data_IF_654487146404
#
_entry.id   IF_654487146404
#
_cell.length_a   1.000
_cell.length_b   1.000
_cell.length_c   1.000
_cell.angle_alpha   90.00
_cell.angle_beta   90.00
_cell.angle_gamma   90.00
#
_symmetry.space_group_name_H-M   'P 1'
#
loop_
_entity.id
_entity.type
_entity.pdbx_description
1 polymer ?
#
# COMPACT_ATOMS: atom_id res chain seq x y z
N UNK A 1 -27.36 -4.64 18.68
CA UNK A 1 -27.49 -4.41 17.32
C UNK A 1 -27.05 -3.07 16.79
N UNK A 2 -25.48 -3.22 16.50
CA UNK A 2 -24.62 -2.53 15.97
C UNK A 2 -24.98 -1.56 14.69
N UNK A 3 -25.29 -0.11 14.69
CA UNK A 3 -25.55 0.54 13.72
C UNK A 3 -23.89 0.09 13.03
N UNK A 4 -23.86 -0.02 11.65
CA UNK A 4 -22.98 -0.03 10.78
C UNK A 4 -23.03 1.38 10.03
N UNK A 5 -22.33 2.77 10.40
CA UNK A 5 -22.86 3.53 9.91
C UNK A 5 -22.26 3.66 8.36
N UNK A 6 -23.36 4.03 7.60
CA UNK A 6 -23.03 3.91 6.30
C UNK A 6 -22.19 4.81 5.67
N UNK A 7 -21.01 4.94 5.63
CA UNK A 7 -19.55 5.65 5.38
C UNK A 7 -20.16 6.20 4.14
N UNK A 8 -20.94 7.50 4.07
CA UNK A 8 -21.07 7.84 2.78
C UNK A 8 -20.02 8.00 1.54
N UNK A 9 -19.77 7.03 0.29
CA UNK A 9 -19.01 6.87 -0.44
C UNK A 9 -19.25 8.45 -1.12
N UNK A 10 -17.95 8.42 -1.37
CA UNK A 10 -18.17 10.05 -1.95
C UNK A 10 -18.35 10.20 -3.24
N UNK A 11 -19.02 10.62 -4.36
CA UNK A 11 -19.26 10.37 -5.20
C UNK A 11 -18.21 10.92 -6.83
N UNK A 12 -18.27 9.34 -6.95
CA UNK A 12 -17.10 8.97 -8.07
C UNK A 12 -18.07 9.50 -9.58
N UNK A 13 -16.89 10.09 -10.26
CA UNK A 13 -17.59 10.81 -11.66
C UNK A 13 -16.79 10.35 -12.82
N UNK A 14 -17.47 10.23 -13.95
CA UNK A 14 -17.07 9.39 -15.20
C UNK A 14 -15.62 10.31 -15.59
N UNK A 15 -14.79 9.90 -16.42
CA UNK A 15 -13.75 10.75 -17.24
C UNK A 15 -13.62 9.82 -18.55
N UNK A 16 -13.01 10.11 -19.51
CA UNK A 16 -12.49 9.63 -20.83
C UNK A 16 -12.57 8.70 -20.81
N UNK A 17 -11.24 7.74 -19.81
CA UNK A 17 -10.77 6.86 -19.59
C UNK A 17 -11.12 5.92 -18.56
N UNK A 18 -11.98 6.32 -17.55
CA UNK A 18 -12.50 5.51 -17.03
C UNK A 18 -13.86 5.83 -16.26
N UNK A 19 -14.96 5.00 -16.12
CA UNK A 19 -16.19 5.09 -15.46
C UNK A 19 -16.39 5.01 -13.67
N UNK A 20 -17.47 5.74 -13.50
CA UNK A 20 -17.63 5.61 -11.66
C UNK A 20 -17.55 4.24 -11.50
N UNK A 21 -18.34 3.40 -12.51
CA UNK A 21 -18.53 1.87 -12.12
C UNK A 21 -16.96 1.08 -11.81
N UNK A 22 -15.85 1.80 -12.86
CA UNK A 22 -15.03 0.97 -12.77
C UNK A 22 -14.23 1.19 -11.51
N UNK A 23 -14.27 2.86 -11.39
CA UNK A 23 -13.83 3.65 -9.77
C UNK A 23 -14.26 2.74 -8.67
N UNK A 24 -15.69 2.56 -8.54
CA UNK A 24 -15.71 1.83 -7.33
C UNK A 24 -15.18 0.22 -7.25
N UNK A 25 -15.37 -0.22 -8.39
CA UNK A 25 -14.91 -1.77 -8.86
C UNK A 25 -13.13 -1.80 -8.00
N UNK A 26 -11.95 -0.71 -8.45
CA UNK A 26 -11.11 -0.24 -7.93
C UNK A 26 -10.59 -0.19 -6.42
N UNK A 27 -12.03 0.61 -6.07
CA UNK A 27 -11.95 0.94 -4.49
C UNK A 27 -12.27 -0.49 -3.39
N UNK A 28 -13.07 -1.30 -4.36
CA UNK A 28 -13.61 -2.50 -3.71
C UNK A 28 -12.49 -3.59 -3.64
N UNK A 29 -11.41 -3.85 -4.75
CA UNK A 29 -10.38 -4.04 -4.61
C UNK A 29 -9.16 -3.64 -4.27
N UNK A 30 -9.13 -2.42 -3.87
CA UNK A 30 -8.31 -1.86 -2.92
C UNK A 30 -8.61 -2.42 -1.49
N UNK A 31 -9.62 -2.17 -0.80
CA UNK A 31 -10.18 -2.52 0.31
C UNK A 31 -10.15 -3.87 0.98
N UNK A 32 -10.63 -4.45 -0.34
CA UNK A 32 -10.40 -6.24 0.11
C UNK A 32 -8.90 -6.68 0.32
N UNK A 33 -8.16 -5.93 -0.91
CA UNK A 33 -6.33 -6.15 -1.02
C UNK A 33 -5.85 -5.48 0.62
N UNK A 34 -6.17 -4.79 1.38
CA UNK A 34 -5.62 -4.18 2.55
C UNK A 34 -6.37 -4.91 3.29
N UNK A 35 -7.67 -5.26 3.50
CA UNK A 35 -8.21 -5.74 4.63
C UNK A 35 -8.11 -7.86 4.43
N UNK A 36 -7.35 -8.23 3.91
CA UNK A 36 -6.72 -9.38 3.20
C UNK A 36 -5.00 -8.99 3.98
N UNK A 37 -4.33 -8.13 4.56
CA UNK A 37 -3.11 -8.40 4.71
C UNK A 37 -2.09 -7.97 3.75
N UNK A 38 -2.78 -7.60 2.61
CA UNK A 38 -1.87 -7.10 1.84
C UNK A 38 -1.51 -8.87 0.72
N UNK A 39 -2.49 -9.62 0.47
CA UNK A 39 -2.11 -10.76 0.06
C UNK A 39 -2.36 -10.56 -1.54
N UNK A 40 -1.48 -11.61 -2.22
CA UNK A 40 -0.95 -11.15 -3.69
C UNK A 40 -2.32 -12.03 -4.13
N UNK A 41 -2.90 -12.68 -3.88
CA UNK A 41 -4.22 -13.12 -4.55
C UNK A 41 -5.10 -12.13 -4.67
N UNK A 42 -5.31 -11.16 -4.08
CA UNK A 42 -6.44 -9.96 -3.27
C UNK A 42 -5.72 -8.65 -4.48
N UNK A 43 -4.39 -9.25 -5.16
CA UNK A 43 -3.54 -7.75 -6.15
C UNK A 43 -3.90 -7.95 -7.55
N UNK A 44 -5.20 -7.67 -7.70
CA UNK A 44 -5.58 -7.67 -9.01
C UNK A 44 -5.35 -6.46 -9.97
N UNK A 45 -5.04 -6.97 -11.03
CA UNK A 45 -4.79 -6.33 -11.97
C UNK A 45 -5.26 -4.49 -12.65
N UNK A 46 -6.50 -4.54 -11.88
CA UNK A 46 -7.72 -3.25 -12.08
C UNK A 46 -6.64 -2.31 -10.97
N UNK A 47 -6.76 -2.95 -9.56
CA UNK A 47 -5.64 -2.18 -8.94
C UNK A 47 -4.29 -2.16 -9.34
N UNK A 48 -3.67 -2.69 -9.61
CA UNK A 48 -1.93 -2.28 -10.38
C UNK A 48 -1.95 -1.41 -11.37
N UNK A 49 -2.83 -1.75 -12.09
CA UNK A 49 -3.06 -0.32 -13.61
C UNK A 49 -3.31 0.59 -13.15
N UNK A 50 -4.22 0.85 -11.71
CA UNK A 50 -4.89 1.95 -11.50
C UNK A 50 -3.60 2.70 -10.68
N UNK A 51 -2.78 1.60 -9.87
CA UNK A 51 -1.50 2.86 -9.00
C UNK A 51 -0.65 3.25 -10.01
N UNK A 52 0.07 2.36 -10.80
CA UNK A 52 0.83 2.76 -11.82
C UNK A 52 0.49 3.77 -12.66
N UNK A 53 -1.04 4.00 -13.73
CA UNK A 53 -0.98 5.19 -13.89
C UNK A 53 -1.80 6.26 -13.60
N UNK A 54 -1.88 6.39 -12.21
CA UNK A 54 -2.94 7.70 -11.42
C UNK A 54 -2.24 7.60 -10.11
N UNK A 55 -1.52 6.75 -9.56
CA UNK A 55 -0.97 7.04 -8.17
C UNK A 55 0.27 6.96 -8.40
N UNK A 56 0.64 7.35 -9.41
CA UNK A 56 2.42 7.63 -9.73
C UNK A 56 3.58 6.66 -9.18
N UNK A 57 2.93 5.25 -9.40
CA UNK A 57 3.82 4.21 -9.13
C UNK A 57 4.57 3.85 -10.45
N UNK A 58 6.04 3.35 -9.88
CA UNK A 58 6.37 2.79 -11.14
C UNK A 58 6.17 1.47 -11.23
N UNK A 59 5.88 0.92 -13.01
CA UNK A 59 5.12 -0.26 -12.76
C UNK A 59 5.71 -1.50 -12.03
N UNK A 60 7.23 -1.29 -12.70
CA UNK A 60 8.30 -2.44 -12.13
C UNK A 60 8.14 -3.77 -13.30
N UNK A 61 8.64 -3.53 -14.21
CA UNK A 61 8.48 -4.57 -15.80
C UNK A 61 7.07 -5.20 -15.82
N UNK A 62 6.46 -5.66 -14.85
CA UNK A 62 4.90 -6.00 -14.84
C UNK A 62 4.03 -6.09 -13.40
N UNK A 63 3.44 -6.62 -12.93
CA UNK A 63 2.38 -6.73 -12.00
C UNK A 63 3.08 -7.83 -10.90
N UNK A 64 3.93 -8.35 -11.40
CA UNK A 64 4.33 -9.89 -10.62
C UNK A 64 5.46 -8.93 -9.82
N UNK A 65 6.59 -8.10 -10.62
CA UNK A 65 7.88 -7.52 -10.24
C UNK A 65 6.95 -6.13 -9.32
N UNK A 66 6.37 -5.41 -9.20
CA UNK A 66 5.12 -4.58 -8.66
C UNK A 66 5.29 -4.77 -7.93
N UNK A 67 4.78 -6.43 -7.22
CA UNK A 67 4.27 -7.19 -6.08
C UNK A 67 5.57 -6.90 -5.91
N UNK A 68 6.65 -7.87 -6.16
CA UNK A 68 7.63 -8.22 -5.18
C UNK A 68 8.53 -6.96 -4.38
N UNK A 69 8.66 -5.72 -5.29
CA UNK A 69 9.01 -4.81 -4.91
C UNK A 69 8.60 -4.00 -4.33
N UNK A 70 7.07 -3.68 -3.75
CA UNK A 70 6.38 -3.01 -3.06
C UNK A 70 6.13 -4.07 -1.43
N UNK A 71 5.76 -5.43 -1.71
CA UNK A 71 4.87 -6.15 -0.64
C UNK A 71 5.78 -7.35 -0.03
N UNK A 72 7.17 -7.62 -0.36
CA UNK A 72 8.12 -8.65 -0.08
C UNK A 72 8.79 -8.35 1.06
N UNK A 73 9.52 -7.43 1.29
CA UNK A 73 10.18 -6.83 2.49
C UNK A 73 9.27 -5.60 3.44
N UNK A 74 9.13 -5.62 4.49
CA UNK A 74 8.58 -4.93 5.57
C UNK A 74 8.88 -3.47 5.67
N UNK A 75 10.10 -3.45 5.46
CA UNK A 75 10.15 -1.63 4.87
C UNK A 75 9.81 -1.47 3.55
N UNK A 76 9.36 -2.11 2.28
CA UNK A 76 8.96 -1.44 1.65
C UNK A 76 7.39 -1.43 1.64
N UNK A 77 6.47 -1.94 2.55
CA UNK A 77 5.44 -2.35 2.30
C UNK A 77 5.12 -1.08 3.07
N UNK A 78 5.85 -0.40 4.21
CA UNK A 78 5.84 0.76 4.98
C UNK A 78 5.90 1.95 3.82
N UNK A 79 6.95 1.73 3.43
CA UNK A 79 7.14 2.86 2.35
C UNK A 79 5.98 3.07 1.42
N UNK A 80 5.66 1.89 1.04
CA UNK A 80 4.54 2.10 -0.23
C UNK A 80 3.46 2.21 0.66
N UNK A 81 2.49 2.19 1.96
CA UNK A 81 1.39 2.60 2.63
C UNK A 81 1.53 3.97 3.29
N UNK A 82 2.99 4.61 2.96
CA UNK A 82 3.00 5.71 3.56
C UNK A 82 2.47 7.42 3.00
N UNK A 83 2.70 6.44 1.27
CA UNK A 83 1.54 7.30 0.03
C UNK A 83 0.21 7.34 0.03
N UNK A 84 -0.38 5.93 1.27
CA UNK A 84 -1.86 5.83 1.70
C UNK A 84 -2.39 6.82 3.18
N UNK A 85 -1.21 7.04 3.66
CA UNK A 85 -1.28 7.71 5.27
C UNK A 85 -1.31 9.40 5.03
N UNK A 86 -2.85 9.37 5.05
CA UNK A 86 -3.06 11.55 5.29
C UNK A 86 -3.13 11.59 6.62
N UNK A 87 -2.26 11.08 7.46
CA UNK A 87 -2.41 11.63 8.97
C UNK A 87 -1.35 12.96 9.19
N UNK A 88 -0.91 12.80 8.43
CA UNK A 88 0.34 14.03 8.76
C UNK A 88 0.20 14.84 7.31
N UNK A 89 -1.15 14.87 6.64
CA UNK A 89 -1.50 16.43 5.88
C UNK A 89 -1.26 15.28 4.28
N UNK A 90 -1.75 16.13 3.22
CA UNK A 90 -1.62 15.48 2.29
C UNK A 90 -0.27 14.35 1.26
N UNK A 91 -0.44 13.09 1.51
CA UNK A 91 0.18 11.75 1.23
C UNK A 91 1.27 12.68 0.07
N UNK A 92 2.16 12.24 0.46
CA UNK A 92 3.21 12.66 -1.02
C UNK A 92 3.66 11.34 -1.68
N UNK A 93 4.03 10.98 -3.42
CA UNK A 93 4.14 9.81 -4.25
C UNK A 93 5.49 9.50 -3.41
N UNK A 94 5.75 8.01 -3.17
CA UNK A 94 7.26 7.43 -2.48
C UNK A 94 8.01 7.52 -3.66
N UNK A 95 7.65 7.40 -4.88
CA UNK A 95 8.65 7.75 -5.96
C UNK A 95 9.33 9.10 -6.11
N UNK A 96 8.47 10.21 -6.36
CA UNK A 96 8.68 11.40 -7.05
C UNK A 96 8.11 12.45 -5.84
N UNK A 97 7.81 12.59 -4.80
CA UNK A 97 8.26 13.44 -3.75
C UNK A 97 7.19 14.46 -3.90
N UNK A 98 6.28 14.25 -4.65
CA UNK A 98 5.15 15.42 -5.38
C UNK A 98 3.94 14.62 -4.83
N UNK A 99 2.82 15.74 -4.92
CA UNK A 99 1.43 15.45 -4.08
C UNK A 99 0.47 15.79 -5.53
N UNK A 100 1.09 15.48 -6.48
CA UNK A 100 0.00 15.38 -7.83
C UNK A 100 -0.41 14.64 -7.84
N UNK A 101 -0.52 13.24 -7.92
CA UNK A 101 -1.40 12.11 -7.92
C UNK A 101 -2.12 12.12 -6.89
N UNK A 102 -2.03 13.00 -6.05
CA UNK A 102 -3.51 13.17 -5.05
C UNK A 102 -4.11 14.31 -5.63
N UNK A 103 -3.72 15.74 -5.89
CA UNK A 103 -4.04 16.76 -6.14
C UNK A 103 -4.73 17.27 -7.70
N UNK A 104 -4.30 15.97 -8.36
CA UNK A 104 -4.65 16.68 -9.67
C UNK A 104 -5.64 15.68 -10.24
N UNK A 105 -6.61 16.78 -11.08
CA UNK A 105 -7.20 16.06 -12.32
C UNK A 105 -8.53 15.06 -12.16
N UNK A 106 -8.53 14.68 -12.87
CA UNK A 106 -10.01 13.78 -12.77
C UNK A 106 -9.96 12.49 -12.26
N UNK A 107 -9.01 12.43 -11.61
CA UNK A 107 -8.93 11.02 -10.63
C UNK A 107 -8.59 11.37 -9.45
N UNK A 108 -8.62 12.51 -8.64
CA UNK A 108 -8.84 12.95 -7.75
C UNK A 108 -10.23 12.02 -6.45
N UNK A 109 -11.31 12.10 -7.22
CA UNK A 109 -12.12 11.19 -6.34
C UNK A 109 -11.96 10.46 -5.81
N UNK A 110 -11.75 9.18 -6.87
CA UNK A 110 -11.16 7.67 -6.50
C UNK A 110 -9.97 7.82 -5.65
N UNK A 111 -8.93 8.64 -5.83
CA UNK A 111 -7.54 8.45 -5.20
C UNK A 111 -7.68 9.56 -3.55
N UNK A 112 -8.74 10.41 -3.54
CA UNK A 112 -9.05 10.56 -2.16
C UNK A 112 -9.62 9.64 -1.37
N UNK A 113 -10.47 8.96 -2.09
CA UNK A 113 -11.22 8.01 -1.33
C UNK A 113 -10.35 6.51 -0.89
N UNK A 114 -9.05 6.30 -1.90
CA UNK A 114 -8.44 5.10 -1.49
C UNK A 114 -7.63 5.68 -0.39
N UNK A 115 -7.14 6.87 -0.02
CA UNK A 115 -6.35 7.44 0.86
C UNK A 115 -7.78 7.16 2.44
N UNK A 116 -8.86 7.59 2.08
CA UNK A 116 -9.78 7.25 3.02
C UNK A 116 -10.21 6.30 3.90
N UNK A 117 -10.20 5.26 2.72
CA UNK A 117 -10.34 3.32 2.56
C UNK A 117 -8.75 2.97 3.46
N UNK A 118 -8.03 3.59 2.84
CA UNK A 118 -6.54 3.24 3.32
C UNK A 118 -6.71 3.38 4.88
N UNK A 119 -6.61 4.50 5.31
CA UNK A 119 -6.71 5.13 7.03
C UNK A 119 -7.08 4.37 7.96
N UNK A 120 -8.42 3.37 7.94
CA UNK A 120 -8.74 2.25 8.66
C UNK A 120 -7.60 1.01 8.62
N UNK A 121 -6.95 0.60 7.98
CA UNK A 121 -6.17 -0.64 7.77
C UNK A 121 -4.40 -0.17 8.19
N UNK A 122 -4.01 1.04 7.19
CA UNK A 122 -2.52 1.78 7.25
C UNK A 122 -1.56 1.24 9.00
N UNK A 123 -2.38 1.47 10.06
CA UNK A 123 -1.46 1.66 11.23
C UNK A 123 -1.46 0.63 11.83
N UNK A 124 -2.24 -0.41 11.23
CA UNK A 124 -2.15 -1.85 12.24
C UNK A 124 -0.92 -2.72 11.00
N UNK A 125 -1.00 -2.55 9.52
CA UNK A 125 -0.58 -3.28 8.42
C UNK A 125 0.81 -2.65 8.60
N UNK A 126 1.44 -1.09 8.44
CA UNK A 126 2.66 -0.68 9.10
C UNK A 126 3.21 -1.35 10.25
N UNK A 127 2.39 -1.41 11.34
CA UNK A 127 2.85 -2.58 12.83
C UNK A 127 3.30 -3.81 12.30
N UNK A 128 2.47 -4.42 11.04
CA UNK A 128 2.91 -5.93 11.25
C UNK A 128 4.54 -5.93 9.91
N UNK A 129 3.72 -5.42 9.23
CA UNK A 129 5.64 -4.96 8.17
C UNK A 129 6.94 -4.80 8.77
N UNK A 130 6.78 -3.57 10.05
CA UNK A 130 7.69 -3.52 10.88
C UNK A 130 8.14 -4.87 11.51
N UNK A 131 7.47 -5.54 12.37
CA UNK A 131 7.19 -6.54 12.98
C UNK A 131 7.97 -7.35 12.22
N UNK A 132 7.49 -8.08 10.78
CA UNK A 132 8.01 -8.91 9.99
C UNK A 132 9.58 -8.17 9.42
N UNK A 133 9.70 -7.31 9.26
CA UNK A 133 10.95 -6.42 8.83
C UNK A 133 12.05 -6.90 10.08
N UNK A 134 11.78 -6.41 11.11
CA UNK A 134 12.66 -6.55 12.93
C UNK A 134 13.14 -8.66 12.64
N UNK A 135 12.14 -9.14 12.07
CA UNK A 135 12.76 -11.02 12.16
C UNK A 135 13.20 -11.18 11.08
N UNK A 136 12.60 -10.71 9.95
CA UNK A 136 13.82 -10.62 8.95
C UNK A 136 15.40 -10.29 9.09
N UNK A 137 15.21 -9.19 9.47
CA UNK A 137 17.11 -9.00 9.90
C UNK A 137 17.53 -9.18 11.24
N UNK A 138 16.74 -9.66 11.77
CA UNK A 138 17.54 -10.56 13.10
C UNK A 138 18.11 -11.83 12.27
N UNK A 139 17.01 -12.74 12.18
CA UNK A 139 17.67 -13.81 10.91
C UNK A 139 18.48 -13.68 9.90
N UNK A 140 18.53 -12.63 9.16
CA UNK A 140 19.86 -12.43 8.04
C UNK A 140 21.27 -12.54 9.02
N UNK A 141 21.03 -11.14 9.97
CA UNK A 141 22.19 -10.85 10.71
C UNK A 141 23.01 -12.29 11.63
N UNK A 142 21.97 -13.27 12.01
CA UNK A 142 22.20 -14.11 12.48
C UNK A 142 23.04 -15.33 11.28
N UNK A 143 22.25 -14.94 10.35
CA UNK A 143 22.66 -16.32 9.34
C UNK A 143 24.65 -15.69 8.83
N UNK A 144 24.48 -14.33 8.58
CA UNK A 144 25.75 -13.61 8.07
C UNK A 144 26.90 -14.06 9.40
N UNK A 145 26.31 -13.45 10.45
CA UNK A 145 27.61 -13.66 11.53
C UNK A 145 27.85 -15.46 11.55
N UNK A 146 26.87 -16.69 11.73
CA UNK A 146 27.32 -17.86 11.34
C UNK A 146 27.73 -18.25 10.13
N UNK A 147 27.74 -17.26 9.01
CA UNK A 147 28.79 -17.52 7.75
C UNK A 147 30.28 -16.92 8.26
N UNK A 148 30.31 -16.48 9.17
CA UNK A 148 31.62 -15.85 9.42
C UNK A 148 32.00 -16.24 10.75
N UNK A 149 31.85 -17.47 11.11
CA UNK A 149 32.29 -18.24 12.52
C UNK A 149 32.34 -17.03 13.82
N UNK A 150 31.31 -16.17 13.91
CA UNK A 150 30.85 -15.20 14.78
C UNK A 150 30.00 -15.87 15.64
N UNK A 151 29.66 -16.28 17.04
CA UNK A 151 29.17 -16.81 17.46
C UNK A 151 28.44 -15.68 18.53
N UNK A 152 26.48 -15.53 18.31
CA UNK A 152 26.19 -15.04 19.37
C UNK A 152 26.56 -15.50 21.16
N UNK A 153 27.51 -14.50 21.55
CA UNK A 153 27.36 -14.56 23.38
C UNK A 153 25.87 -13.69 23.92
N UNK A 154 24.97 -14.41 24.36
CA UNK A 154 23.82 -13.95 25.40
C UNK A 154 24.27 -13.07 26.33
N UNK A 155 24.05 -11.91 26.24
CA UNK A 155 24.59 -11.29 27.95
C UNK A 155 23.32 -11.85 28.56
N UNK A 156 23.65 -12.01 29.87
CA UNK A 156 22.98 -11.95 31.24
C UNK A 156 22.22 -11.12 31.62
#
# INVERSE_FOLDING_TARGET
>A
MTLFEVVEEGVMHDVEFMTAAEKRKVLKQWELFLQSGLKKEKFTKALYTHLIMHCSFIAHYSIHGFFATYFESGDDIVHFLSQFDGRDGIPKSIEYGMIGWYTSGDHHDINSEMVRIASKYVPALIKQAQNRQKETDIAQAKALLAKHGVDLVERR
#
